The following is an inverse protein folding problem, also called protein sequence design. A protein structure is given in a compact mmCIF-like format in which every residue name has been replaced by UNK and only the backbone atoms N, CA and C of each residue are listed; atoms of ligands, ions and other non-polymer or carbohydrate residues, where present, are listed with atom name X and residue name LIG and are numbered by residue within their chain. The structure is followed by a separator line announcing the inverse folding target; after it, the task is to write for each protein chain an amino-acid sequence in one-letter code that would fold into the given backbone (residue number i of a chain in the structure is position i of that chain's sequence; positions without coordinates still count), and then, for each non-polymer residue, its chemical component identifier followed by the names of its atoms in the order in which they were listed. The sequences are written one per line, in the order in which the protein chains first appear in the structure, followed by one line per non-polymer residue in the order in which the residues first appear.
data_IF_077264525997
#
_entry.id   IF_077264525997
#
_cell.length_a   1.000
_cell.length_b   1.000
_cell.length_c   1.000
_cell.angle_alpha   90.00
_cell.angle_beta   90.00
_cell.angle_gamma   90.00
#
_symmetry.space_group_name_H-M   'P 1'
#
loop_
_entity.id
_entity.type
_entity.pdbx_description
1 polymer ?
#
# COMPACT_ATOMS: atom_id res chain seq x y z
N UNK A 1 9.43 -12.50 -1.66
CA UNK A 1 8.56 -13.59 -1.09
C UNK A 1 7.85 -14.15 -2.37
N UNK A 2 7.81 -15.60 -2.71
CA UNK A 2 7.22 -16.08 -3.46
C UNK A 2 5.46 -15.79 -3.51
N UNK A 3 4.44 -15.45 -3.72
CA UNK A 3 3.30 -15.88 -4.17
C UNK A 3 2.92 -16.99 -3.75
N UNK A 4 1.95 -17.65 -2.80
CA UNK A 4 1.79 -19.07 -3.04
C UNK A 4 0.49 -19.22 -3.93
N UNK A 5 1.21 -20.73 -4.69
CA UNK A 5 0.33 -21.16 -6.02
C UNK A 5 -0.98 -21.71 -5.13
N UNK A 6 -2.17 -21.08 -5.77
CA UNK A 6 -3.39 -21.35 -5.23
C UNK A 6 -3.63 -23.16 -5.43
N UNK A 7 -3.42 -23.51 -6.76
CA UNK A 7 -3.26 -24.78 -7.36
C UNK A 7 -2.32 -26.17 -6.56
N UNK A 8 -1.44 -25.40 -5.87
CA UNK A 8 -0.87 -25.96 -4.78
C UNK A 8 -1.54 -26.31 -3.18
N UNK A 9 -2.45 -25.64 -2.72
CA UNK A 9 -3.74 -25.03 -1.29
C UNK A 9 -4.51 -26.69 -1.68
N UNK A 10 -4.70 -27.48 -0.38
CA UNK A 10 -4.78 -29.00 0.24
C UNK A 10 -6.02 -28.94 -0.55
N UNK A 11 -6.65 -28.13 -0.29
CA UNK A 11 -8.44 -28.47 -0.38
C UNK A 11 -8.10 -28.50 -2.24
N UNK A 12 -7.31 -27.16 -3.01
CA UNK A 12 -7.76 -26.73 -4.19
C UNK A 12 -6.88 -28.05 -4.98
N UNK A 13 -5.87 -28.04 -4.51
CA UNK A 13 -5.34 -30.00 -5.20
C UNK A 13 -6.08 -31.38 -5.17
N UNK A 14 -6.71 -31.56 -4.10
CA UNK A 14 -7.43 -32.37 -3.72
C UNK A 14 -8.50 -32.51 -4.59
N UNK A 15 -9.67 -31.53 -4.91
CA UNK A 15 -10.30 -31.02 -5.84
C UNK A 15 -9.66 -31.38 -7.57
N UNK A 16 -8.57 -30.64 -7.73
CA UNK A 16 -7.94 -30.78 -9.20
C UNK A 16 -8.01 -32.50 -9.04
N UNK A 17 -7.23 -33.54 -8.56
CA UNK A 17 -6.96 -34.55 -8.49
C UNK A 17 -7.79 -35.50 -8.70
N UNK A 18 -8.86 -34.48 -8.18
CA UNK A 18 -10.28 -35.86 -8.28
C UNK A 18 -10.92 -35.72 -9.60
N UNK A 19 -10.52 -35.09 -10.68
CA UNK A 19 -10.90 -34.56 -12.12
C UNK A 19 -9.92 -35.62 -12.92
N UNK A 20 -10.79 -36.22 -13.96
CA UNK A 20 -9.98 -35.97 -15.33
C UNK A 20 -9.45 -35.00 -16.07
N UNK A 21 -8.22 -34.68 -16.42
CA UNK A 21 -8.37 -33.00 -17.25
C UNK A 21 -7.38 -32.24 -16.27
N UNK A 22 -7.02 -31.00 -17.25
CA UNK A 22 -6.08 -29.88 -16.24
C UNK A 22 -7.41 -28.80 -16.28
N UNK A 23 -7.33 -28.78 -14.93
CA UNK A 23 -8.44 -27.81 -13.91
C UNK A 23 -7.41 -26.82 -13.18
N UNK A 24 -7.90 -25.80 -13.04
CA UNK A 24 -7.04 -24.28 -11.82
C UNK A 24 -7.63 -24.23 -10.89
N UNK A 25 -7.31 -22.83 -10.03
CA UNK A 25 -8.18 -22.57 -9.06
C UNK A 25 -8.90 -21.62 -9.41
N UNK A 26 -9.03 -21.21 -11.07
CA UNK A 26 -10.41 -20.06 -11.51
C UNK A 26 -11.55 -21.49 -11.90
N UNK A 27 -11.14 -22.38 -11.93
CA UNK A 27 -12.52 -23.53 -12.25
C UNK A 27 -12.83 -24.10 -10.83
N UNK A 28 -11.74 -23.99 -9.85
CA UNK A 28 -12.60 -24.44 -8.66
C UNK A 28 -13.45 -23.23 -8.21
N UNK A 29 -13.25 -22.17 -7.89
CA UNK A 29 -14.02 -20.83 -8.11
C UNK A 29 -15.02 -21.35 -8.61
N UNK A 30 -15.32 -20.95 -10.02
CA UNK A 30 -16.67 -21.35 -10.71
C UNK A 30 -17.47 -22.49 -10.23
N UNK A 31 -16.94 -23.60 -9.63
CA UNK A 31 -17.82 -24.52 -9.07
C UNK A 31 -18.37 -23.69 -7.51
N UNK A 32 -17.38 -23.55 -6.77
CA UNK A 32 -17.89 -23.00 -5.41
C UNK A 32 -18.11 -22.18 -4.96
N UNK A 33 -18.28 -20.92 -5.98
CA UNK A 33 -18.54 -19.82 -5.89
C UNK A 33 -19.79 -19.56 -6.90
N UNK A 34 -20.84 -18.71 -5.87
CA UNK A 34 -22.26 -17.84 -6.35
C UNK A 34 -21.74 -16.69 -7.39
N UNK A 35 -22.72 -16.15 -8.20
CA UNK A 35 -22.07 -14.86 -8.60
C UNK A 35 -22.09 -13.41 -7.50
N UNK A 36 -22.78 -13.67 -6.46
CA UNK A 36 -22.90 -13.13 -5.30
C UNK A 36 -22.10 -13.37 -4.03
N UNK A 37 -20.62 -14.24 -4.20
CA UNK A 37 -19.86 -14.39 -3.75
C UNK A 37 -18.49 -13.78 -4.56
N UNK A 38 -18.52 -14.06 -5.86
CA UNK A 38 -17.63 -12.70 -6.33
C UNK A 38 -17.55 -11.65 -6.76
N UNK A 39 -18.96 -11.10 -5.94
CA UNK A 39 -19.20 -9.81 -6.42
C UNK A 39 -18.86 -9.38 -4.89
N UNK A 40 -19.33 -9.79 -4.10
CA UNK A 40 -18.79 -9.55 -2.33
C UNK A 40 -16.60 -9.61 -1.98
N UNK A 41 -16.22 -10.62 -2.70
CA UNK A 41 -15.06 -10.49 -3.00
C UNK A 41 -14.53 -9.53 -3.93
N UNK A 42 -15.08 -9.22 -5.03
CA UNK A 42 -14.72 -8.13 -5.86
C UNK A 42 -14.63 -6.77 -5.02
N UNK A 43 -15.49 -6.31 -3.97
CA UNK A 43 -15.54 -5.45 -3.44
C UNK A 43 -14.24 -5.44 -2.49
N UNK A 44 -14.48 -6.73 -1.85
CA UNK A 44 -13.42 -6.51 -0.74
C UNK A 44 -12.24 -6.28 -0.87
N UNK A 45 -11.33 -6.96 -2.61
CA UNK A 45 -10.59 -6.71 -2.94
C UNK A 45 -10.30 -4.63 -3.93
N UNK A 46 -11.04 -4.31 -4.04
CA UNK A 46 -11.71 -3.47 -4.88
C UNK A 46 -12.29 -2.00 -3.98
N UNK A 47 -11.70 -1.64 -3.07
CA UNK A 47 -12.82 -0.91 -1.94
C UNK A 47 -13.48 0.48 -2.21
N UNK A 48 -14.41 1.05 -2.07
CA UNK A 48 -14.83 2.26 -1.82
C UNK A 48 -14.55 3.16 -0.64
N UNK A 49 -13.86 4.33 -0.98
CA UNK A 49 -13.26 5.10 0.06
C UNK A 49 -13.73 6.18 -0.15
N UNK A 50 -13.96 6.93 1.21
CA UNK A 50 -14.69 7.84 1.60
C UNK A 50 -13.67 9.26 2.00
N UNK A 51 -13.46 10.76 1.91
CA UNK A 51 -12.65 11.61 2.12
C UNK A 51 -13.76 12.59 3.55
N UNK A 52 -12.93 12.39 4.34
CA UNK A 52 -13.87 13.44 5.48
C UNK A 52 -12.40 14.26 6.46
N UNK A 53 -12.88 15.47 6.62
CA UNK A 53 -12.12 16.41 6.95
C UNK A 53 -10.00 16.06 7.00
N UNK A 54 -9.59 15.79 5.28
CA UNK A 54 -8.82 15.38 4.98
C UNK A 54 -7.96 13.86 5.56
N UNK A 55 -9.41 13.02 6.15
CA UNK A 55 -8.64 11.53 6.32
C UNK A 55 -9.97 10.75 5.29
N UNK A 56 -8.61 9.78 4.58
CA UNK A 56 -9.00 8.80 3.63
C UNK A 56 -9.51 7.49 4.32
N UNK A 57 -10.71 7.56 4.86
CA UNK A 57 -11.93 6.15 4.85
C UNK A 57 -12.15 5.17 4.18
N UNK A 58 -11.95 3.87 4.21
CA UNK A 58 -12.84 2.72 4.02
C UNK A 58 -14.19 3.02 4.44
N UNK A 59 -15.34 2.83 3.24
CA UNK A 59 -16.35 3.31 2.65
C UNK A 59 -17.12 2.53 4.06
N UNK A 60 -16.81 1.14 3.58
CA UNK A 60 -17.62 -0.39 4.80
C UNK A 60 -17.13 0.09 6.13
N UNK A 61 -16.12 0.51 6.21
CA UNK A 61 -15.92 0.85 8.03
C UNK A 61 -15.91 1.86 8.42
N UNK A 62 -16.54 3.15 7.63
CA UNK A 62 -16.62 4.20 8.01
C UNK A 62 -17.72 4.62 9.70
N UNK A 63 -17.85 4.91 10.25
CA UNK A 63 -18.47 5.22 10.97
C UNK A 63 -18.77 6.84 11.82
N UNK A 64 -19.85 7.67 11.22
CA UNK A 64 -19.54 9.04 11.75
C UNK A 64 -19.07 8.86 13.35
N UNK A 65 -19.83 8.10 14.18
CA UNK A 65 -19.39 8.59 15.69
C UNK A 65 -18.34 8.13 16.04
N UNK A 66 -17.79 6.95 15.51
CA UNK A 66 -16.49 6.22 16.02
C UNK A 66 -15.30 7.24 15.23
N UNK A 67 -15.46 7.65 14.06
CA UNK A 67 -14.88 8.77 13.35
C UNK A 67 -14.23 9.72 14.59
N UNK A 68 -15.93 10.63 14.54
CA UNK A 68 -15.36 11.74 15.37
C UNK A 68 -14.87 11.52 16.87
N UNK A 69 -14.75 10.80 17.41
CA UNK A 69 -14.27 10.25 18.38
C UNK A 69 -13.40 10.07 17.99
N UNK A 70 -12.63 9.27 17.92
CA UNK A 70 -10.86 9.37 17.27
C UNK A 70 -10.30 10.27 16.76
N UNK A 71 -10.88 11.15 15.86
CA UNK A 71 -10.26 12.32 15.58
C UNK A 71 -10.18 13.76 16.63
N UNK A 72 -11.10 13.89 17.96
CA UNK A 72 -10.91 14.27 19.30
C UNK A 72 -10.07 13.85 20.10
N UNK A 73 -9.79 12.65 19.78
CA UNK A 73 -8.81 11.58 21.10
C UNK A 73 -7.29 11.97 20.15
N UNK A 74 -7.16 12.24 18.61
CA UNK A 74 -5.99 11.70 17.79
C UNK A 74 -5.38 13.97 17.45
N UNK A 75 -6.39 14.68 18.35
CA UNK A 75 -5.98 16.05 17.95
C UNK A 75 -6.16 16.23 16.10
N UNK A 76 -6.89 15.48 15.54
CA UNK A 76 -7.02 15.92 14.02
C UNK A 76 -5.72 15.39 13.57
N UNK A 77 -4.97 14.67 13.89
CA UNK A 77 -3.97 13.98 12.50
C UNK A 77 -4.64 12.74 12.34
N UNK A 78 -4.36 13.28 11.28
CA UNK A 78 -4.84 12.34 9.69
C UNK A 78 -4.21 11.11 9.91
N UNK A 79 -3.01 10.59 10.15
CA UNK A 79 -2.02 9.70 10.10
C UNK A 79 -2.71 9.07 10.95
N UNK A 80 -2.29 9.77 12.05
CA UNK A 80 -3.05 8.40 13.14
C UNK A 80 -4.20 7.92 13.12
N UNK A 81 -5.32 8.53 13.02
CA UNK A 81 -6.57 8.65 12.83
C UNK A 81 -6.62 7.46 11.40
N UNK A 82 -6.22 7.64 9.91
CA UNK A 82 -5.98 6.45 9.21
C UNK A 82 -5.61 5.00 10.17
N UNK A 83 -4.58 5.21 10.42
CA UNK A 83 -3.63 3.63 11.10
C UNK A 83 -4.26 3.32 11.91
N UNK A 84 -5.49 4.18 13.10
CA UNK A 84 -6.36 3.31 13.71
C UNK A 84 -8.02 2.93 13.08
N UNK A 85 -8.42 3.55 12.56
CA UNK A 85 -9.36 3.46 11.48
C UNK A 85 -9.61 2.52 10.51
N UNK A 86 -8.29 2.53 9.64
CA UNK A 86 -8.23 1.61 8.30
C UNK A 86 -7.58 0.38 8.37
N UNK A 87 -8.01 -0.61 9.64
CA UNK A 87 -7.32 -1.58 9.85
C UNK A 87 -8.31 -3.31 9.69
N UNK A 88 -8.19 -4.07 8.65
CA UNK A 88 -8.75 -5.12 8.16
C UNK A 88 -8.10 -6.32 8.52
N UNK A 89 -8.60 -6.64 9.91
CA UNK A 89 -7.63 -8.23 10.03
C UNK A 89 -8.56 -9.41 9.24
N UNK A 90 -7.65 -10.35 8.63
CA UNK A 90 -8.45 -10.92 7.56
C UNK A 90 -8.81 -12.20 8.45
N UNK A 91 -8.36 -12.95 9.15
CA UNK A 91 -8.66 -13.89 10.37
C UNK A 91 -10.40 -13.76 10.95
N UNK A 92 -10.65 -12.25 11.19
CA UNK A 92 -12.00 -11.60 11.62
C UNK A 92 -13.41 -12.01 10.06
N UNK A 93 -12.72 -12.07 8.95
CA UNK A 93 -13.19 -11.72 7.35
C UNK A 93 -13.45 -13.48 6.96
N UNK A 94 -12.32 -14.23 7.34
CA UNK A 94 -12.21 -15.21 6.44
C UNK A 94 -12.94 -16.14 7.64
N UNK A 95 -13.42 -17.11 7.37
CA UNK A 95 -13.57 -18.56 8.50
C UNK A 95 -12.78 -19.90 7.94
N UNK A 96 -11.49 -20.30 8.60
CA UNK A 96 -10.35 -20.95 8.59
C UNK A 96 -10.29 -21.57 9.54
N UNK A 97 -9.70 -22.72 9.46
CA UNK A 97 -9.00 -23.67 10.39
C UNK A 97 -8.04 -23.53 11.23
N UNK A 98 -7.27 -23.65 12.42
CA UNK A 98 -6.38 -22.85 13.27
C UNK A 98 -5.34 -24.04 12.77
N UNK A 99 -4.55 -24.04 11.90
CA UNK A 99 -3.32 -24.56 11.59
C UNK A 99 -2.30 -23.65 10.73
N UNK A 100 -1.11 -24.28 10.36
CA UNK A 100 -0.21 -23.59 10.08
C UNK A 100 -0.26 -23.51 8.31
N UNK A 101 -0.95 -24.07 8.04
CA UNK A 101 -1.10 -23.70 6.56
C UNK A 101 -2.28 -23.18 6.14
N UNK A 102 -3.44 -22.93 7.41
CA UNK A 102 -4.54 -21.58 7.40
C UNK A 102 -4.09 -20.35 7.26
N UNK A 103 -3.04 -20.04 8.30
CA UNK A 103 -2.32 -19.11 8.81
C UNK A 103 -1.38 -18.28 7.72
N UNK A 104 -1.08 -19.13 6.77
CA UNK A 104 0.09 -18.67 5.91
C UNK A 104 -0.47 -18.15 5.00
N UNK A 105 -2.02 -19.15 4.39
CA UNK A 105 -2.73 -19.01 3.48
C UNK A 105 -3.81 -17.00 3.52
N UNK A 106 -3.59 -16.67 4.85
CA UNK A 106 -4.25 -15.81 5.45
C UNK A 106 -3.17 -14.51 5.31
N UNK A 107 -1.91 -15.28 5.72
CA UNK A 107 -0.65 -14.30 4.92
C UNK A 107 -0.91 -13.51 3.79
N UNK A 108 -0.83 -14.70 2.92
CA UNK A 108 -0.77 -14.56 1.20
C UNK A 108 -2.08 -13.49 0.95
N UNK A 109 -3.32 -14.25 1.49
CA UNK A 109 -4.43 -13.18 1.20
C UNK A 109 -4.21 -11.79 1.99
N UNK A 110 -3.63 -11.13 2.41
CA UNK A 110 -3.46 -10.44 3.34
C UNK A 110 -2.97 -9.00 3.09
N UNK A 111 -1.83 -9.67 1.51
CA UNK A 111 -1.04 -9.21 1.00
C UNK A 111 -1.22 -8.92 -0.85
N UNK A 112 -2.28 -9.75 -1.11
CA UNK A 112 -2.80 -9.78 -2.32
C UNK A 112 -4.07 -8.41 -1.98
N UNK A 113 -4.80 -8.33 -1.17
CA UNK A 113 -5.73 -7.56 -0.26
C UNK A 113 -4.88 -6.37 -0.58
N UNK A 114 -3.59 -5.97 0.50
CA UNK A 114 -2.65 -4.90 1.00
C UNK A 114 -2.61 -4.07 -1.02
N UNK A 115 -1.68 -4.94 -1.86
CA UNK A 115 -2.08 -4.86 -3.17
C UNK A 115 -2.81 -3.89 -4.44
N UNK A 116 -3.72 -4.66 -3.70
CA UNK A 116 -5.12 -4.35 -4.64
C UNK A 116 -5.87 -3.01 -3.46
N UNK A 117 -5.78 -3.20 -2.40
CA UNK A 117 -5.78 -1.79 -1.75
C UNK A 117 -4.81 -0.96 -2.35
N UNK A 118 -3.74 -0.71 -2.19
CA UNK A 118 -2.77 -0.03 -2.49
C UNK A 118 -3.31 0.58 -4.21
N UNK A 119 -3.16 0.20 -5.25
CA UNK A 119 -3.86 -0.08 -6.48
C UNK A 119 -5.09 0.90 -6.51
N UNK A 120 -5.80 0.48 -5.80
CA UNK A 120 -7.65 1.20 -5.71
C UNK A 120 -7.12 2.54 -5.13
N UNK A 121 -6.40 2.88 -4.14
CA UNK A 121 -6.18 4.32 -3.54
C UNK A 121 -5.55 5.25 -4.22
N UNK A 122 -4.19 4.51 -4.77
CA UNK A 122 -3.55 5.47 -5.90
C UNK A 122 -4.66 5.68 -6.98
N UNK A 123 -5.68 4.52 -7.04
CA UNK A 123 -6.32 5.70 -8.54
C UNK A 123 -7.68 6.17 -8.04
N UNK A 124 -7.85 6.22 -6.86
CA UNK A 124 -9.12 6.74 -6.12
C UNK A 124 -8.64 8.44 -5.88
N UNK A 125 -7.20 8.52 -5.75
CA UNK A 125 -6.28 9.58 -4.95
C UNK A 125 -5.32 10.17 -5.40
N UNK A 126 -5.13 10.20 -6.69
CA UNK A 126 -3.55 10.44 -7.45
C UNK A 126 -2.51 11.37 -6.86
N UNK A 127 -3.23 12.20 -6.43
CA UNK A 127 -2.56 13.26 -6.06
C UNK A 127 -1.94 12.89 -4.06
N UNK A 128 -2.68 12.19 -3.58
CA UNK A 128 -2.66 11.43 -2.22
C UNK A 128 -0.53 10.25 -2.00
N UNK A 129 -0.50 10.18 -1.38
CA UNK A 129 0.66 9.12 -0.88
C UNK A 129 0.17 8.00 -0.11
N UNK A 130 -0.08 6.89 0.11
CA UNK A 130 -0.48 5.81 0.82
C UNK A 130 0.43 4.75 1.32
N UNK A 131 0.71 4.62 2.41
CA UNK A 131 1.53 3.27 2.49
C UNK A 131 0.55 2.56 3.21
N UNK A 132 0.40 1.12 2.15
CA UNK A 132 -0.52 0.04 2.96
C UNK A 132 0.17 -0.98 3.42
N UNK A 133 0.34 -1.66 4.25
CA UNK A 133 0.71 -3.15 4.99
C UNK A 133 0.18 -4.05 5.51
N UNK A 134 0.78 -4.85 5.61
CA UNK A 134 0.14 -6.16 6.19
C UNK A 134 1.28 -5.73 7.66
N UNK A 135 0.50 -5.89 8.66
CA UNK A 135 0.79 -6.15 10.24
C UNK A 135 0.18 -7.30 10.53
N UNK A 136 1.54 -8.58 11.73
CA UNK A 136 1.25 -9.14 12.31
C UNK A 136 0.85 -9.17 13.63
N UNK A 137 -0.27 -9.61 13.88
CA UNK A 137 -0.91 -9.15 15.27
C UNK A 137 -1.74 -10.04 15.93
N UNK A 138 -1.90 -10.05 17.45
CA UNK A 138 -2.80 -11.65 18.31
C UNK A 138 -3.67 -11.63 17.24
N UNK A 139 -4.37 -10.83 16.16
CA UNK A 139 -5.74 -11.33 15.54
C UNK A 139 -5.40 -11.68 14.33
N UNK A 140 -4.40 -12.21 13.84
CA UNK A 140 -3.69 -12.50 12.83
C UNK A 140 -3.43 -11.61 11.50
N UNK A 141 -2.68 -11.80 10.31
CA UNK A 141 -2.43 -10.82 9.58
C UNK A 141 -3.51 -9.76 9.48
N UNK A 142 -3.26 -8.44 9.54
CA UNK A 142 -4.07 -7.21 9.63
C UNK A 142 -3.39 -6.51 8.24
N UNK A 143 -4.41 -6.24 7.22
CA UNK A 143 -4.61 -5.18 6.04
C UNK A 143 -4.63 -4.27 7.13
N UNK A 144 -3.56 -3.08 6.83
CA UNK A 144 -4.20 -1.51 7.10
C UNK A 144 -3.17 -0.45 6.54
N UNK A 145 -3.89 0.67 6.04
CA UNK A 145 -3.30 1.36 5.15
C UNK A 145 -3.52 3.29 5.94
N UNK A 146 -2.68 4.09 5.42
CA UNK A 146 -2.89 5.53 5.96
C UNK A 146 -2.37 6.22 4.86
N UNK A 147 -2.28 7.55 4.91
CA UNK A 147 -2.15 8.65 4.09
C UNK A 147 -0.01 8.44 4.33
N UNK A 148 1.06 8.41 3.37
CA UNK A 148 2.61 8.67 3.80
C UNK A 148 2.42 9.86 4.68
N UNK A 149 3.82 10.08 5.51
CA UNK A 149 4.70 10.61 5.48
C UNK A 149 4.45 12.11 4.73
N UNK A 150 4.48 13.22 4.74
CA UNK A 150 5.00 14.14 3.42
C UNK A 150 6.71 13.50 4.11
N UNK A 151 7.02 13.74 2.02
CA UNK A 151 8.88 13.37 2.45
C UNK A 151 9.42 14.66 3.32
N UNK A 152 9.46 14.72 4.26
CA UNK A 152 10.38 15.26 4.86
C UNK A 152 11.89 14.44 4.53
N UNK A 153 12.57 14.53 3.74
CA UNK A 153 14.05 14.35 3.88
C UNK A 153 14.66 14.29 5.17
N UNK A 154 14.97 13.09 6.29
CA UNK A 154 15.59 13.45 7.36
C UNK A 154 16.75 14.34 6.81
N UNK A 155 17.17 15.51 8.21
CA UNK A 155 17.75 15.89 8.02
C UNK A 155 19.31 15.77 7.56
N UNK A 156 19.53 16.63 6.58
CA UNK A 156 20.69 16.17 6.03
C UNK A 156 21.61 16.39 6.53
N UNK A 157 22.29 15.59 7.69
CA UNK A 157 23.73 15.38 7.79
C UNK A 157 24.71 15.37 6.92
N UNK A 158 24.47 15.03 5.25
CA UNK A 158 25.36 15.05 4.17
C UNK A 158 24.44 15.91 2.91
N UNK A 159 24.58 17.41 2.90
CA UNK A 159 24.40 18.18 1.82
C UNK A 159 23.83 17.15 0.86
N UNK A 160 22.50 17.70 0.19
CA UNK A 160 21.68 17.12 -0.66
C UNK A 160 22.27 17.22 -1.91
N UNK A 161 22.80 18.83 -2.29
CA UNK A 161 23.26 18.96 -3.81
C UNK A 161 25.14 18.82 -3.16
N UNK A 162 25.82 18.16 -3.98
CA UNK A 162 27.44 18.32 -3.81
C UNK A 162 27.79 19.02 -5.69
N UNK A 163 28.06 19.90 -5.39
CA UNK A 163 28.52 20.24 -6.65
C UNK A 163 30.32 19.88 -6.74
N UNK A 164 30.67 19.02 -7.62
CA UNK A 164 31.75 18.98 -7.95
C UNK A 164 32.40 19.46 -9.28
N UNK A 165 32.87 20.55 -8.91
CA UNK A 165 34.00 20.77 -10.16
C UNK A 165 35.41 20.58 -10.14
N UNK A 166 35.80 19.84 -11.26
CA UNK A 166 36.80 18.90 -11.51
C UNK A 166 37.76 20.21 -11.57
N UNK A 167 38.96 20.53 -10.67
CA UNK A 167 39.51 21.29 -10.21
C UNK A 167 40.03 22.55 -9.74
N UNK A 168 38.76 23.10 -9.12
CA UNK A 168 38.28 23.59 -8.04
C UNK A 168 37.15 23.29 -7.05
N UNK A 169 37.94 24.01 -6.01
CA UNK A 169 37.12 23.44 -4.48
C UNK A 169 36.10 23.92 -4.25
N UNK A 170 35.17 22.72 -4.37
CA UNK A 170 33.83 22.44 -3.95
C UNK A 170 33.35 23.33 -2.90
N UNK A 171 32.16 24.36 -3.75
CA UNK A 171 31.42 25.18 -2.58
C UNK A 171 30.07 24.49 -2.05
N UNK A 172 29.98 24.08 -1.10
CA UNK A 172 28.57 23.57 -0.74
C UNK A 172 27.56 25.02 -0.33
N UNK A 173 26.36 24.56 -0.83
CA UNK A 173 25.20 25.58 -1.20
C UNK A 173 24.11 24.94 -0.26
N UNK A 174 24.18 25.49 0.89
CA UNK A 174 22.56 25.19 1.70
C UNK A 174 21.58 25.86 1.16
N UNK A 175 20.91 25.46 0.08
CA UNK A 175 19.41 25.68 0.66
C UNK A 175 18.45 25.47 -0.37
N UNK A 176 17.58 25.15 0.88
CA UNK A 176 16.58 24.26 0.66
C UNK A 176 15.53 24.79 -0.31
N UNK A 177 15.19 24.65 -1.89
CA UNK A 177 14.30 25.34 -2.60
C UNK A 177 13.17 24.25 -2.55
N UNK A 178 12.18 25.36 -3.06
CA UNK A 178 10.20 25.39 -2.83
C UNK A 178 10.57 23.87 -3.60
N UNK A 179 9.43 23.39 -3.07
CA UNK A 179 8.55 21.97 -4.14
C UNK A 179 8.01 22.90 -5.56
N UNK A 180 9.02 21.96 -6.39
CA UNK A 180 8.57 22.13 -7.66
C UNK A 180 9.65 23.02 -8.82
N UNK A 181 10.72 23.26 -8.00
CA UNK A 181 11.44 23.85 -8.39
C UNK A 181 12.90 23.35 -9.37
N UNK A 182 12.95 23.46 -10.30
CA UNK A 182 13.21 23.17 -11.77
C UNK A 182 15.58 24.09 -11.51
N UNK A 183 16.35 23.11 -11.93
CA UNK A 183 17.68 23.39 -11.55
C UNK A 183 18.06 23.37 -13.31
N UNK A 184 18.71 24.60 -13.69
CA UNK A 184 19.95 24.57 -14.31
C UNK A 184 21.20 24.83 -13.93
N UNK A 185 21.79 23.72 -14.30
CA UNK A 185 23.47 23.74 -14.08
C UNK A 185 23.81 24.69 -15.50
N UNK A 186 25.20 25.34 -14.80
CA UNK A 186 25.72 26.17 -16.22
C UNK A 186 27.33 26.07 -15.91
N UNK A 187 28.21 26.05 -16.83
CA UNK A 187 29.36 25.98 -16.74
C UNK A 187 29.99 27.20 -18.05
N UNK A 188 30.71 27.71 -17.04
CA UNK A 188 30.83 29.00 -17.95
C UNK A 188 29.60 30.30 -18.44
N UNK A 189 28.73 29.34 -17.71
CA UNK A 189 27.45 30.48 -18.59
C UNK A 189 26.58 29.61 -19.66
N UNK A 190 26.85 28.71 -20.16
CA UNK A 190 26.41 27.83 -21.08
C UNK A 190 25.64 26.71 -20.08
N UNK A 191 24.17 25.88 -20.67
CA UNK A 191 23.62 25.32 -19.40
C UNK A 191 23.95 23.77 -19.89
N UNK A 192 24.13 23.37 -19.03
CA UNK A 192 24.67 21.90 -18.66
C UNK A 192 23.46 20.87 -19.11
N UNK A 193 23.34 19.33 -19.78
CA UNK A 193 22.64 18.26 -19.92
C UNK A 193 22.00 18.07 -18.39
N UNK A 194 20.51 17.46 -18.61
CA UNK A 194 20.49 16.86 -17.17
C UNK A 194 19.99 15.09 -17.77
N UNK A 195 20.82 14.38 -17.70
CA UNK A 195 20.85 13.15 -17.87
C UNK A 195 20.62 12.34 -16.29
N UNK A 196 19.68 11.93 -16.05
CA UNK A 196 19.32 11.09 -14.88
C UNK A 196 19.72 12.16 -13.49
N UNK A 197 20.01 12.75 -13.36
CA UNK A 197 20.19 13.87 -12.14
C UNK A 197 21.25 13.58 -12.44
N UNK A 198 21.68 13.51 -13.02
CA UNK A 198 23.81 13.93 -13.25
C UNK A 198 23.52 15.20 -14.31
N UNK A 199 24.35 16.85 -14.20
CA UNK A 199 24.49 17.32 -15.76
C UNK A 199 26.03 17.05 -15.63
N UNK A 200 25.55 16.96 -16.88
CA UNK A 200 26.72 17.05 -18.20
C UNK A 200 27.28 18.20 -18.74
#
# INVERSE_FOLDING_TARGET
MACLNPDEYPEIKAWVESYTGDLDSVDFLNEHCTVGMWLAFAHLMNPEFVEVRGCVMRKRSYAPGSFDDWYRRLDGDVRRIEGVLNRFAVGYAIDCGDTAEAEEALGHIAQAVAHSWEAALRRAFPRKRFDVRVLDTDDGPTVVFGQAAPYVPAALDEAWLRVVARGATAREVDLLPASGTTFVARLDGAAMGDSDGVFE
#
